data_IF_728445139034
#
_entry.id   IF_728445139034
#
_cell.length_a   1.000
_cell.length_b   1.000
_cell.length_c   1.000
_cell.angle_alpha   90.00
_cell.angle_beta   90.00
_cell.angle_gamma   90.00
#
_symmetry.space_group_name_H-M   'P 1'
#
loop_
_entity.id
_entity.type
_entity.pdbx_description
1 polymer ?
#
# COMPACT_ATOMS: atom_id res chain seq x y z
N UNK A 1 9.18 -5.41 3.57
CA UNK A 1 10.22 -5.12 5.14
C UNK A 1 10.18 -5.33 6.37
N UNK A 2 11.00 -5.67 7.28
CA UNK A 2 10.42 -5.55 8.72
C UNK A 2 9.34 -4.31 8.66
N UNK A 3 8.21 -4.32 9.23
CA UNK A 3 7.60 -2.86 9.42
C UNK A 3 5.83 -3.24 9.95
N UNK A 4 5.18 -1.87 10.49
CA UNK A 4 3.97 -1.79 10.80
C UNK A 4 3.19 -1.92 9.38
N UNK A 5 2.02 -2.91 9.87
CA UNK A 5 0.50 -2.87 9.00
C UNK A 5 0.35 -1.46 8.62
N UNK A 6 -0.24 -1.26 7.36
CA UNK A 6 -0.97 -0.07 6.96
C UNK A 6 -2.59 -0.21 6.66
N UNK A 7 -3.64 0.69 6.07
CA UNK A 7 -4.40 0.86 5.96
C UNK A 7 -5.34 2.16 5.12
N UNK A 8 -6.34 2.21 4.88
CA UNK A 8 -7.10 3.12 4.27
C UNK A 8 -6.56 4.31 5.22
N UNK A 9 -6.26 5.21 3.99
CA UNK A 9 -5.65 6.96 4.62
C UNK A 9 -4.12 6.99 4.76
N UNK A 10 -3.53 5.78 4.47
CA UNK A 10 -2.59 5.57 4.22
C UNK A 10 -1.82 6.33 2.96
N UNK A 11 -0.74 7.44 3.00
CA UNK A 11 -0.56 7.97 1.75
C UNK A 11 0.59 6.82 1.26
N UNK A 12 0.57 6.94 -0.26
CA UNK A 12 1.57 6.28 -0.66
C UNK A 12 2.22 7.38 -2.08
N UNK A 13 3.41 6.79 -2.39
CA UNK A 13 4.45 7.63 -3.72
C UNK A 13 4.64 6.06 -4.67
N UNK A 14 4.60 6.78 -5.81
CA UNK A 14 4.96 5.98 -7.21
C UNK A 14 5.61 6.83 -7.85
N UNK A 15 6.53 6.09 -7.78
CA UNK A 15 8.50 6.03 -8.97
C UNK A 15 8.37 5.17 -9.84
N UNK A 16 8.37 5.39 -11.19
CA UNK A 16 7.82 6.16 -11.66
C UNK A 16 6.54 6.52 -11.53
N UNK A 17 5.83 7.89 -11.73
CA UNK A 17 4.40 7.87 -11.74
C UNK A 17 3.69 8.05 -13.44
N UNK A 18 2.22 7.68 -13.43
CA UNK A 18 1.84 7.55 -14.56
C UNK A 18 2.76 8.48 -16.07
N UNK A 19 3.25 9.68 -15.48
CA UNK A 19 3.26 10.46 -16.71
C UNK A 19 5.20 10.48 -16.34
N UNK A 20 5.68 9.70 -15.85
CA UNK A 20 7.13 9.46 -15.34
C UNK A 20 7.70 10.59 -13.77
N UNK A 21 7.40 11.42 -13.30
CA UNK A 21 7.72 12.11 -12.41
C UNK A 21 6.63 11.28 -11.19
N UNK A 22 6.99 11.62 -9.96
CA UNK A 22 6.46 10.66 -8.95
C UNK A 22 5.17 11.25 -8.53
N UNK A 23 4.34 10.13 -8.61
CA UNK A 23 2.68 10.46 -7.99
C UNK A 23 2.49 10.18 -7.03
N UNK A 24 1.81 10.31 -5.80
CA UNK A 24 1.27 10.91 -4.71
C UNK A 24 -0.37 9.85 -4.62
N UNK A 25 -0.55 9.18 -3.45
CA UNK A 25 -1.70 8.92 -3.73
C UNK A 25 -2.39 8.49 -1.98
N UNK A 26 -3.43 8.03 -1.77
CA UNK A 26 -3.88 7.48 -0.33
C UNK A 26 -4.36 6.39 -1.10
N UNK A 27 -4.23 5.03 0.09
CA UNK A 27 -5.08 3.78 0.39
C UNK A 27 -6.53 4.41 0.53
N UNK A 28 -7.94 4.01 -0.33
CA UNK A 28 -9.20 4.30 -0.33
C UNK A 28 -9.91 3.29 -0.32
N UNK A 29 -9.39 1.86 -0.04
CA UNK A 29 -10.37 0.80 -0.22
C UNK A 29 -9.13 -0.32 0.35
N UNK A 30 -9.51 -1.72 1.42
CA UNK A 30 -9.31 -2.60 1.30
C UNK A 30 -10.18 -3.93 0.70
N UNK A 31 -10.05 -4.77 0.42
CA UNK A 31 -10.95 -5.47 -0.32
C UNK A 31 -11.28 -6.75 0.80
N UNK A 32 -12.57 -7.48 1.27
CA UNK A 32 -12.32 -9.17 1.49
C UNK A 32 -11.39 -9.69 0.48
N UNK A 33 -10.76 -11.46 1.45
CA UNK A 33 -11.46 -11.08 2.98
C UNK A 33 -10.18 -10.22 3.75
N UNK A 34 -10.21 -9.44 4.99
CA UNK A 34 -9.34 -8.37 5.27
C UNK A 34 -9.53 -8.74 6.87
N UNK A 35 -8.68 -8.63 7.61
CA UNK A 35 -8.39 -8.59 9.04
C UNK A 35 -8.50 -6.97 9.86
N UNK A 36 -8.80 -7.07 10.84
CA UNK A 36 -9.07 -5.45 11.06
C UNK A 36 -7.50 -4.80 12.28
N UNK A 37 -7.29 -3.86 12.52
CA UNK A 37 -6.91 -3.40 13.64
C UNK A 37 -7.32 -2.20 14.23
N UNK A 38 -7.90 -1.53 15.70
CA UNK A 38 -8.37 -0.46 16.18
C UNK A 38 -9.70 -0.38 15.37
N UNK A 39 -10.02 -1.18 14.56
CA UNK A 39 -11.69 -1.66 13.64
C UNK A 39 -11.60 -0.32 12.36
N UNK A 40 -10.15 -0.90 11.80
CA UNK A 40 -9.58 -0.43 10.46
C UNK A 40 -9.49 -2.01 10.00
N UNK A 41 -9.28 -2.34 8.55
CA UNK A 41 -8.87 -2.70 7.63
C UNK A 41 -7.60 -2.66 7.32
N UNK A 42 -6.43 -3.96 7.52
CA UNK A 42 -4.99 -3.64 7.29
C UNK A 42 -4.87 -4.05 5.56
N UNK A 43 -4.42 -3.34 5.12
CA UNK A 43 -4.23 -2.96 3.68
C UNK A 43 -3.19 -4.32 3.09
N UNK A 44 -3.84 -4.97 1.92
CA UNK A 44 -2.96 -5.86 1.16
C UNK A 44 -2.94 -5.77 0.22
N UNK A 45 -2.17 -6.86 -0.90
CA UNK A 45 -1.87 -6.89 -2.14
C UNK A 45 -2.79 -6.74 -2.78
N UNK A 46 -3.19 -5.54 -3.49
CA UNK A 46 -4.27 -5.31 -4.51
C UNK A 46 -5.83 -4.49 -4.11
N UNK A 47 -5.48 -3.64 -3.02
CA UNK A 47 -5.88 -2.67 -2.37
C UNK A 47 -6.03 -1.56 -3.02
N UNK A 48 -6.93 -0.37 -3.24
CA UNK A 48 -7.40 0.10 -4.20
C UNK A 48 -6.27 1.55 -3.63
N UNK A 49 -5.62 2.08 -4.45
CA UNK A 49 -5.62 3.43 -3.95
C UNK A 49 -6.22 4.21 -5.15
N UNK A 50 -6.16 5.44 -4.34
CA UNK A 50 -6.59 6.99 -4.86
C UNK A 50 -5.44 7.52 -5.22
N UNK A 51 -4.64 8.00 -6.88
CA UNK A 51 -3.49 8.43 -6.99
C UNK A 51 -3.48 9.96 -7.36
N UNK A 52 -2.96 10.70 -7.59
CA UNK A 52 -3.06 11.55 -8.11
C UNK A 52 -1.75 12.15 -8.78
N UNK A 53 -1.94 12.02 -10.49
CA UNK A 53 -1.15 12.77 -11.26
C UNK A 53 0.13 14.09 -10.43
N UNK A 54 0.90 14.02 -10.80
CA UNK A 54 2.06 14.98 -9.79
C UNK A 54 2.09 16.00 -11.49
N UNK A 55 2.07 15.78 -12.66
CA UNK A 55 2.12 16.69 -13.87
C UNK A 55 0.90 17.59 -13.59
N UNK A 56 -0.01 16.54 -13.48
CA UNK A 56 -1.36 17.09 -14.35
C UNK A 56 -2.53 17.60 -13.79
N UNK A 57 -2.31 16.98 -11.94
CA UNK A 57 -3.50 16.94 -11.04
C UNK A 57 -4.41 15.69 -10.58
N UNK A 58 -4.56 15.42 -12.03
CA UNK A 58 -5.53 14.07 -12.67
C UNK A 58 -6.16 13.11 -11.54
N UNK A 59 -7.01 12.62 -10.82
CA UNK A 59 -6.70 11.29 -10.14
C UNK A 59 -6.94 10.58 -10.77
N UNK A 60 -6.43 9.32 -10.28
CA UNK A 60 -6.54 8.09 -11.13
C UNK A 60 -6.50 6.71 -9.82
N UNK A 61 -7.16 5.88 -9.92
CA UNK A 61 -7.06 4.70 -9.35
C UNK A 61 -6.00 3.90 -9.66
N UNK A 62 -5.36 3.00 -8.24
CA UNK A 62 -4.36 2.42 -9.18
C UNK A 62 -4.07 1.22 -8.08
N UNK A 63 -4.28 -0.08 -8.40
CA UNK A 63 -4.36 -1.32 -7.11
C UNK A 63 -2.79 -1.33 -6.87
N UNK A 64 -2.46 -1.78 -5.59
CA UNK A 64 -1.50 -2.01 -4.79
C UNK A 64 -0.67 -3.13 -5.61
N UNK A 65 0.46 -3.41 -6.11
CA UNK A 65 0.71 -4.64 -6.71
C UNK A 65 1.55 -5.53 -5.74
N UNK A 66 2.59 -6.44 -5.95
CA UNK A 66 3.15 -7.49 -5.27
C UNK A 66 4.72 -8.02 -5.67
N UNK A 67 5.49 -8.36 -5.29
CA UNK A 67 5.00 -8.86 -3.51
C UNK A 67 5.47 -8.07 -2.46
N UNK A 68 4.98 -7.95 -0.76
CA UNK A 68 4.61 -6.99 -0.56
C UNK A 68 5.34 -7.82 1.11
N UNK A 69 4.47 -8.84 2.21
CA UNK A 69 5.11 -9.26 3.27
C UNK A 69 4.73 -10.82 2.47
N UNK A 70 6.08 -11.75 2.66
CA UNK A 70 6.09 -13.39 2.35
C UNK A 70 4.97 -13.56 3.32
N UNK A 71 5.34 -13.38 4.50
CA UNK A 71 5.10 -14.68 5.38
C UNK A 71 3.25 -14.09 5.92
N UNK A 72 3.30 -12.62 5.87
CA UNK A 72 1.72 -12.86 6.70
C UNK A 72 0.78 -12.04 5.49
N UNK A 73 -0.11 -13.03 5.26
CA UNK A 73 -1.49 -12.98 4.43
C UNK A 73 -2.66 -12.87 4.88
N UNK A 74 -3.67 -12.28 4.34
CA UNK A 74 -5.06 -12.35 4.26
C UNK A 74 -5.62 -12.40 3.09
N UNK A 75 -6.32 -14.19 3.16
CA UNK A 75 -7.21 -14.50 2.09
C UNK A 75 -6.02 -14.87 0.82
N UNK A 76 -4.82 -15.04 1.11
CA UNK A 76 -3.81 -15.39 0.22
C UNK A 76 -3.09 -14.19 -0.58
N UNK A 77 -3.50 -13.06 0.20
CA UNK A 77 -2.96 -11.87 -0.37
C UNK A 77 -2.06 -10.79 0.73
N UNK A 78 -1.04 -10.50 0.56
CA UNK A 78 0.22 -9.96 1.05
C UNK A 78 -0.17 -8.62 1.58
N UNK A 79 0.08 -8.83 3.21
CA UNK A 79 0.21 -8.03 4.07
C UNK A 79 0.93 -6.62 3.29
N UNK A 80 0.83 -5.36 3.77
CA UNK A 80 1.03 -4.23 3.16
C UNK A 80 1.47 -3.50 4.52
N UNK A 81 2.69 -3.19 4.48
CA UNK A 81 3.41 -2.30 5.58
C UNK A 81 4.30 -1.28 4.90
N UNK A 82 4.18 -0.17 6.29
CA UNK A 82 5.33 0.93 6.16
C UNK A 82 6.56 0.87 5.42
N UNK A 83 6.92 1.21 4.72
CA UNK A 83 8.61 1.38 3.69
C UNK A 83 8.94 0.34 2.56
N UNK A 84 7.35 -0.49 2.97
CA UNK A 84 7.29 -1.34 1.26
C UNK A 84 7.73 -0.54 0.41
N UNK A 85 8.58 -1.33 -0.39
CA UNK A 85 8.06 -0.97 -2.06
C UNK A 85 7.91 -2.55 -2.79
N UNK A 86 6.87 -1.74 -3.75
CA UNK A 86 5.71 -3.10 -4.20
C UNK A 86 6.25 -2.62 -5.70
N UNK A 87 6.43 -3.01 -6.65
CA UNK A 87 6.61 -2.89 -7.67
C UNK A 87 4.72 -3.10 -7.94
N UNK A 88 4.68 -1.95 -8.52
CA UNK A 88 3.09 -1.84 -8.78
C UNK A 88 3.34 -1.17 -10.73
N UNK A 89 3.05 -1.13 -12.08
CA UNK A 89 2.99 -0.67 -12.71
C UNK A 89 2.59 0.73 -12.63
N UNK A 90 3.60 1.69 -13.15
CA UNK A 90 3.95 1.80 -14.39
C UNK A 90 5.88 1.93 -13.28
N UNK A 91 5.70 1.65 -12.36
CA UNK A 91 6.67 1.96 -11.27
C UNK A 91 6.34 1.04 -10.04
N UNK A 92 7.35 1.69 -8.96
CA UNK A 92 7.78 1.13 -7.61
C UNK A 92 7.07 1.55 -6.62
N UNK A 93 6.12 1.46 -5.82
CA UNK A 93 4.86 1.92 -5.00
C UNK A 93 5.84 1.83 -3.95
N UNK A 94 6.09 3.20 -2.65
CA UNK A 94 6.37 3.14 -1.62
C UNK A 94 5.18 3.41 -0.66
N UNK A 95 5.28 2.41 0.43
CA UNK A 95 4.37 2.97 1.64
C UNK A 95 4.87 4.06 2.65
N UNK A 96 4.27 4.89 2.67
CA UNK A 96 4.87 6.14 3.71
C UNK A 96 3.99 6.25 5.03
N UNK A 97 2.73 5.66 5.12
CA UNK A 97 2.36 5.30 6.60
C UNK A 97 1.31 6.62 6.41
N UNK A 98 0.22 6.96 7.93
CA UNK A 98 0.65 6.66 8.78
C UNK A 98 0.44 4.79 9.28
N UNK A 99 1.18 4.40 9.99
CA UNK A 99 0.83 2.66 10.32
C UNK A 99 -0.65 2.83 11.22
N UNK A 100 -1.31 1.83 10.59
CA UNK A 100 -2.51 1.16 11.45
C UNK A 100 -2.68 1.04 12.92
N UNK A 101 -1.49 0.09 13.12
CA UNK A 101 -1.20 -0.79 14.70
C UNK A 101 0.52 -0.79 14.71
N UNK A 102 1.19 0.52 14.81
CA UNK A 102 2.49 0.79 15.41
C UNK A 102 2.96 -0.41 16.30
N UNK A 103 2.17 -0.68 16.99
CA UNK A 103 2.43 -1.58 18.00
C UNK A 103 2.43 -3.03 17.92
N UNK A 104 2.47 -3.36 15.85
CA UNK A 104 2.42 -4.82 15.26
C UNK A 104 3.73 -4.49 14.83
N UNK A 105 4.71 -5.28 14.89
CA UNK A 105 5.65 -5.17 13.36
C UNK A 105 5.68 -6.50 12.71
N UNK A 106 5.23 -6.97 11.42
CA UNK A 106 5.61 -7.95 10.55
C UNK A 106 6.83 -8.03 10.30
N UNK A 107 7.65 -9.09 10.50
CA UNK A 107 9.09 -9.51 10.64
C UNK A 107 9.56 -10.00 9.10
N UNK A 108 8.84 -10.35 8.22
CA UNK A 108 9.11 -11.97 7.61
C UNK A 108 9.86 -10.36 6.01
N UNK A 109 10.27 -11.08 5.32
CA UNK A 109 11.13 -10.23 4.08
C UNK A 109 9.95 -9.83 3.47
N UNK A 110 9.85 -8.82 2.51
CA UNK A 110 9.47 -8.70 1.25
C UNK A 110 8.77 -9.82 0.38
#
# INVERSE_FOLDING_TARGET
MPGPPVSIGCTVMLTPGAAGPPDTGTIIAVFPPFITAGGMPLATSGSLCMMVNSLSGVPYPLTIGMPASSGVTVGGRSLVRMLDRIPTPPGIMTILGPPAAPYVTDNWPP
#
